data_IF_463003750286
#
_entry.id   IF_463003750286
#
_cell.length_a   1.000
_cell.length_b   1.000
_cell.length_c   1.000
_cell.angle_alpha   90.00
_cell.angle_beta   90.00
_cell.angle_gamma   90.00
#
_symmetry.space_group_name_H-M   'P 1'
#
loop_
_entity.id
_entity.type
_entity.pdbx_description
1 polymer ?
#
# COMPACT_ATOMS: atom_id res chain seq x y z
N UNK A 1 2.44 3.77 -0.12
CA UNK A 1 3.27 2.98 1.04
C UNK A 1 2.64 1.90 0.81
N UNK A 2 1.31 2.10 1.49
CA UNK A 2 0.94 0.60 1.70
C UNK A 2 0.51 -0.37 0.35
N UNK A 3 0.41 0.76 -0.80
CA UNK A 3 0.05 -0.29 -2.00
C UNK A 3 1.33 -0.80 -2.62
N UNK A 4 2.18 -0.27 -2.40
CA UNK A 4 3.60 -0.79 -2.85
C UNK A 4 3.96 -1.91 -2.13
N UNK A 5 3.52 -1.97 -0.72
CA UNK A 5 3.87 -3.54 0.23
C UNK A 5 2.78 -3.94 -0.39
N UNK A 6 1.74 -4.16 -0.63
CA UNK A 6 0.52 -5.02 -1.18
C UNK A 6 1.13 -5.76 -2.40
N UNK A 7 1.48 -4.52 -3.77
CA UNK A 7 1.71 -4.77 -4.73
C UNK A 7 3.45 -5.79 -4.81
N UNK A 8 4.28 -5.92 -4.14
CA UNK A 8 5.58 -6.46 -4.04
C UNK A 8 5.86 -7.51 -3.00
N UNK A 9 4.91 -7.41 -2.52
CA UNK A 9 5.00 -8.53 -1.20
C UNK A 9 4.90 -10.03 -1.61
N UNK A 10 4.41 -10.08 -2.71
CA UNK A 10 4.53 -11.28 -3.62
C UNK A 10 6.23 -11.58 -4.60
N UNK A 11 6.76 -10.52 -4.72
CA UNK A 11 8.13 -10.41 -5.12
C UNK A 11 8.58 -11.16 -3.96
N UNK A 12 8.51 -9.94 -2.96
CA UNK A 12 9.73 -10.28 -2.24
C UNK A 12 9.40 -11.43 -1.30
N UNK A 13 8.62 -12.06 -1.19
CA UNK A 13 8.14 -13.32 -0.31
C UNK A 13 7.78 -14.73 -0.78
N UNK A 14 7.80 -14.65 -2.23
CA UNK A 14 6.90 -15.64 -3.11
C UNK A 14 5.20 -15.83 -2.30
N UNK A 15 5.03 -15.21 -1.82
CA UNK A 15 3.25 -15.38 -0.83
C UNK A 15 2.34 -14.14 -1.40
N UNK A 16 1.47 -14.67 -1.45
CA UNK A 16 -0.10 -13.80 -1.87
C UNK A 16 -0.52 -13.12 -0.37
N UNK A 17 -0.85 -11.98 -0.31
CA UNK A 17 -1.58 -11.48 1.04
C UNK A 17 -3.05 -11.95 0.84
N UNK A 18 -3.33 -11.65 1.80
CA UNK A 18 -4.91 -12.19 2.17
C UNK A 18 -5.65 -10.64 1.33
N UNK A 19 -6.52 -11.03 0.54
CA UNK A 19 -7.29 -9.84 0.21
C UNK A 19 -8.33 -9.62 0.64
N UNK A 20 -8.82 -10.01 1.62
CA UNK A 20 -10.07 -10.27 2.49
C UNK A 20 -9.45 -9.43 3.99
N UNK A 21 -8.14 -9.39 3.89
CA UNK A 21 -7.62 -8.41 5.22
C UNK A 21 -7.13 -7.23 4.81
N UNK A 22 -6.64 -7.11 3.24
CA UNK A 22 -6.15 -6.32 2.72
C UNK A 22 -7.81 -5.23 2.25
N UNK A 23 -8.73 -5.79 2.06
CA UNK A 23 -10.05 -4.87 1.90
C UNK A 23 -10.28 -4.30 3.12
N UNK A 24 -10.00 -5.02 3.75
CA UNK A 24 -10.87 -4.65 5.63
C UNK A 24 -9.50 -3.62 6.24
N UNK A 25 -8.36 -3.65 5.83
CA UNK A 25 -7.19 -2.44 6.20
C UNK A 25 -7.77 -1.29 5.43
N UNK A 26 -7.97 -1.45 3.85
CA UNK A 26 -8.03 -0.49 2.77
C UNK A 26 -9.20 0.80 3.45
N UNK A 27 -10.58 -0.33 3.69
CA UNK A 27 -11.99 0.54 4.21
C UNK A 27 -11.46 1.12 5.73
N UNK A 28 -11.00 0.63 6.79
CA UNK A 28 -10.53 1.25 7.85
C UNK A 28 -10.12 2.53 7.32
N UNK A 29 -8.55 2.21 6.87
CA UNK A 29 -7.87 3.30 6.60
C UNK A 29 -8.43 4.26 5.52
N UNK A 30 -9.19 4.20 4.67
CA UNK A 30 -9.84 5.14 3.93
C UNK A 30 -10.66 6.17 4.76
N UNK A 31 -11.82 5.39 5.77
CA UNK A 31 -12.96 6.18 6.25
C UNK A 31 -12.15 6.86 7.33
N UNK A 32 -10.86 6.42 8.41
CA UNK A 32 -9.98 7.49 9.04
C UNK A 32 -9.55 7.91 8.74
N UNK A 33 -9.14 8.26 7.71
CA UNK A 33 -8.01 9.29 6.72
C UNK A 33 -9.43 10.41 6.61
N UNK A 34 -10.58 10.12 5.91
CA UNK A 34 -11.49 11.12 5.68
C UNK A 34 -11.67 11.71 7.11
N UNK A 35 -12.52 10.67 8.08
CA UNK A 35 -12.42 11.25 9.30
C UNK A 35 -11.58 12.58 10.06
N UNK A 36 -10.30 12.07 10.23
CA UNK A 36 -9.19 12.93 10.18
C UNK A 36 -8.94 14.23 9.82
N UNK A 37 -9.04 14.03 8.32
CA UNK A 37 -8.23 15.06 7.55
C UNK A 37 -9.39 16.30 7.12
N UNK A 38 -10.69 15.83 6.57
CA UNK A 38 -11.64 16.39 5.93
C UNK A 38 -12.47 17.63 6.70
N UNK A 39 -12.34 16.77 8.27
CA UNK A 39 -12.68 18.10 9.34
C UNK A 39 -11.87 19.43 9.66
N UNK A 40 -10.69 18.98 9.72
CA UNK A 40 -9.68 19.96 9.51
C UNK A 40 -9.18 20.49 8.50
N UNK A 41 -10.01 20.48 7.52
CA UNK A 41 -9.68 21.72 6.37
C UNK A 41 -10.82 22.82 6.98
N UNK A 42 -12.55 22.22 7.51
CA UNK A 42 -13.46 22.88 8.00
C UNK A 42 -13.02 23.60 8.73
N UNK A 43 -12.23 23.24 9.90
CA UNK A 43 -11.73 24.32 10.93
C UNK A 43 -10.79 24.88 10.64
N UNK A 44 -9.89 25.28 9.67
CA UNK A 44 -9.04 26.14 9.05
C UNK A 44 -9.53 27.35 8.33
N UNK A 45 -10.98 26.99 7.61
CA UNK A 45 -11.48 27.88 6.53
C UNK A 45 -12.72 28.27 8.08
N UNK A 46 -13.01 27.73 9.03
CA UNK A 46 -13.42 28.89 10.23
C UNK A 46 -12.63 29.66 11.07
N UNK A 47 -11.55 29.48 10.75
CA UNK A 47 -10.07 29.98 11.05
C UNK A 47 -9.49 29.53 12.55
N UNK A 48 -9.48 28.44 12.80
CA UNK A 48 -8.81 27.50 14.05
C UNK A 48 -7.36 27.93 13.38
N UNK A 49 -6.55 28.37 14.24
CA UNK A 49 -5.59 28.39 13.83
C UNK A 49 -4.64 26.99 14.00
N UNK A 50 -3.75 26.87 12.78
CA UNK A 50 -2.33 25.60 13.01
C UNK A 50 -1.82 24.98 14.60
N UNK A 51 -1.04 24.05 14.56
CA UNK A 51 -0.36 23.80 15.41
C UNK A 51 -0.70 24.71 17.43
N UNK A 52 -1.88 24.77 17.51
CA UNK A 52 -2.48 25.23 18.89
C UNK A 52 -2.43 24.48 20.08
N UNK A 53 -1.86 24.93 21.10
CA UNK A 53 -2.30 23.81 22.10
C UNK A 53 -3.53 23.70 22.59
N UNK A 54 -4.17 25.08 22.66
CA UNK A 54 -5.52 25.46 23.11
C UNK A 54 -6.22 26.15 21.93
N UNK A 55 -7.28 26.21 21.98
CA UNK A 55 -8.46 26.40 20.87
C UNK A 55 -9.62 26.50 21.56
N UNK A 56 -10.58 27.75 20.55
CA UNK A 56 -12.23 28.06 21.12
C UNK A 56 -13.17 26.50 20.79
N UNK A 57 -13.83 26.83 22.27
CA UNK A 57 -14.61 25.49 22.52
C UNK A 57 -15.49 25.31 21.70
N UNK A 58 -15.53 26.04 20.57
CA UNK A 58 -16.44 26.21 19.46
C UNK A 58 -16.25 24.96 18.44
N UNK A 59 -14.51 24.46 18.61
CA UNK A 59 -13.46 23.84 17.55
C UNK A 59 -13.60 22.42 17.92
N UNK A 60 -14.04 22.23 19.70
CA UNK A 60 -14.01 21.06 19.84
C UNK A 60 -14.79 20.00 19.61
N UNK A 61 -15.90 19.76 18.98
CA UNK A 61 -16.74 18.52 18.29
C UNK A 61 -15.98 18.13 17.10
N UNK A 62 -15.50 18.91 16.04
CA UNK A 62 -15.10 18.70 15.07
C UNK A 62 -13.71 18.25 15.42
N UNK A 63 -12.55 18.73 16.37
CA UNK A 63 -11.25 18.30 16.57
C UNK A 63 -11.49 16.63 17.11
N UNK A 64 -12.78 16.22 18.07
CA UNK A 64 -12.51 15.04 18.68
C UNK A 64 -13.10 13.93 16.96
N UNK A 65 -14.02 14.35 16.28
CA UNK A 65 -14.13 13.51 14.77
C UNK A 65 -13.01 13.52 14.58
N UNK A 66 -11.86 14.29 14.19
CA UNK A 66 -10.47 14.51 13.34
C UNK A 66 -9.80 12.96 14.28
N UNK A 67 -9.82 13.39 15.76
CA UNK A 67 -9.12 12.63 16.44
C UNK A 67 -9.92 11.09 16.27
N UNK A 68 -10.85 10.64 16.17
CA UNK A 68 -11.74 9.31 16.26
C UNK A 68 -11.03 8.86 14.92
N UNK A 69 -10.70 9.69 13.80
CA UNK A 69 -10.15 9.40 12.15
C UNK A 69 -8.99 8.88 13.01
N UNK A 70 -8.21 10.18 13.62
CA UNK A 70 -6.68 8.93 13.50
C UNK A 70 -7.05 8.23 14.45
N UNK A 71 -7.31 7.93 15.65
CA UNK A 71 -7.79 6.19 16.23
C UNK A 71 -8.08 4.94 15.18
N UNK A 72 -8.90 5.25 14.62
CA UNK A 72 -9.39 4.38 13.18
C UNK A 72 -8.35 4.02 12.12
N UNK A 73 -7.46 4.97 11.65
CA UNK A 73 -6.06 4.61 11.07
C UNK A 73 -4.85 3.66 11.37
N UNK A 74 -4.56 4.73 13.23
CA UNK A 74 -4.26 3.72 13.66
C UNK A 74 -4.33 2.29 14.36
N UNK A 75 -5.68 1.84 14.50
CA UNK A 75 -6.15 0.23 14.61
C UNK A 75 -6.34 -0.57 13.49
N UNK A 76 -6.70 0.67 11.89
CA UNK A 76 -6.32 -0.30 10.86
C UNK A 76 -5.02 -1.06 10.34
N UNK A 77 -3.73 -0.45 11.40
CA UNK A 77 -2.74 -1.06 11.08
C UNK A 77 -2.52 -2.31 11.55
N UNK A 78 -3.49 -2.79 12.81
CA UNK A 78 -3.26 -3.99 12.93
C UNK A 78 -3.99 -5.46 11.80
N UNK A 79 -5.13 -5.18 10.81
CA UNK A 79 -5.30 -6.31 9.86
C UNK A 79 -4.25 -5.96 9.07
N UNK A 80 -3.29 -4.78 8.58
CA UNK A 80 -2.38 -4.93 8.16
C UNK A 80 -1.06 -5.85 8.58
N UNK A 81 -0.72 -5.51 9.81
CA UNK A 81 0.41 -6.73 9.87
C UNK A 81 -0.02 -8.00 10.50
N UNK A 82 -1.45 -8.28 10.78
CA UNK A 82 -2.15 -9.73 10.80
C UNK A 82 -1.59 -10.64 9.44
N UNK A 83 -2.02 -9.61 8.35
CA UNK A 83 -2.19 -9.99 7.00
C UNK A 83 -0.72 -10.23 6.43
N UNK A 84 0.35 -9.66 7.23
CA UNK A 84 1.56 -9.79 6.79
C UNK A 84 2.30 -11.30 7.39
N UNK A 85 1.84 -11.14 8.74
CA UNK A 85 2.29 -12.40 9.25
C UNK A 85 1.63 -13.58 8.93
N UNK A 86 0.21 -13.52 8.75
CA UNK A 86 -0.15 -14.96 8.23
C UNK A 86 0.33 -15.12 6.48
N UNK A 87 0.36 -14.42 5.89
CA UNK A 87 0.78 -14.52 4.62
C UNK A 87 2.24 -15.04 4.41
N UNK A 88 2.89 -14.95 5.25
CA UNK A 88 4.46 -15.11 5.49
C UNK A 88 4.01 -16.58 5.91
N UNK A 89 3.70 -17.18 6.84
CA UNK A 89 3.72 -18.43 7.27
C UNK A 89 2.51 -19.50 6.32
N UNK A 90 1.30 -18.68 6.04
CA UNK A 90 0.51 -19.63 5.17
C UNK A 90 -0.18 -19.20 4.21
N UNK A 91 0.37 -18.09 3.38
CA UNK A 91 0.23 -17.38 2.18
C UNK A 91 0.20 -18.64 0.87
N UNK A 92 -0.47 -18.36 0.18
CA UNK A 92 -0.29 -19.16 -1.41
C UNK A 92 0.66 -18.85 -1.81
N UNK A 93 1.32 -19.75 -2.58
CA UNK A 93 2.30 -19.50 -3.85
C UNK A 93 1.85 -18.22 -4.43
N UNK A 94 2.63 -17.38 -4.80
CA UNK A 94 2.09 -16.16 -5.96
C UNK A 94 2.68 -16.83 -7.28
N UNK A 95 3.34 -17.45 -7.49
CA UNK A 95 4.22 -17.34 -9.25
C UNK A 95 5.13 -16.26 -9.09
N UNK A 96 5.77 -16.42 -10.35
CA UNK A 96 6.61 -15.09 -10.64
C UNK A 96 5.62 -13.55 -10.87
N UNK A 97 4.70 -14.04 -11.63
CA UNK A 97 3.99 -12.82 -11.80
C UNK A 97 2.42 -13.18 -11.42
N UNK A 98 2.08 -12.70 -10.64
CA UNK A 98 0.79 -12.81 -10.39
C UNK A 98 -0.26 -11.80 -11.02
N UNK A 99 0.44 -10.82 -11.21
CA UNK A 99 -0.43 -9.22 -11.67
C UNK A 99 -0.74 -9.39 -13.37
N UNK A 100 0.07 -10.23 -14.10
CA UNK A 100 0.31 -10.48 -15.51
C UNK A 100 1.16 -8.79 -16.01
N UNK A 101 1.78 -8.29 -14.87
CA UNK A 101 2.51 -7.11 -15.31
C UNK A 101 3.77 -7.10 -16.41
N UNK A 102 3.95 -6.24 -17.20
CA UNK A 102 5.28 -6.53 -18.30
C UNK A 102 6.40 -5.86 -18.14
N UNK A 103 6.17 -5.21 -16.66
CA UNK A 103 7.34 -4.82 -15.83
C UNK A 103 8.62 -5.36 -16.02
N UNK A 104 9.52 -5.41 -15.96
CA UNK A 104 10.99 -6.08 -15.84
C UNK A 104 11.21 -6.83 -14.77
N UNK A 105 10.93 -6.03 -13.32
CA UNK A 105 10.66 -6.87 -12.09
C UNK A 105 9.79 -7.99 -11.92
N UNK A 106 8.76 -8.65 -12.89
CA UNK A 106 7.99 -9.23 -13.19
C UNK A 106 8.58 -10.90 -14.05
N UNK A 107 9.46 -10.26 -14.48
CA UNK A 107 10.30 -11.15 -15.43
C UNK A 107 10.86 -12.24 -15.16
N UNK A 108 11.83 -11.91 -13.68
CA UNK A 108 12.51 -12.93 -12.83
C UNK A 108 11.57 -13.64 -11.67
N UNK A 109 11.83 -14.89 -10.94
CA UNK A 109 11.60 -15.42 -10.06
C UNK A 109 10.82 -14.89 -8.88
N UNK A 110 10.03 -15.15 -7.76
CA UNK A 110 9.49 -15.28 -6.96
C UNK A 110 9.78 -15.56 -5.31
N UNK A 111 10.70 -15.40 -4.91
CA UNK A 111 11.60 -14.54 -4.29
C UNK A 111 12.55 -14.05 -5.50
N UNK A 112 13.38 -13.07 -6.29
CA UNK A 112 14.53 -12.70 -7.22
C UNK A 112 15.89 -13.49 -6.73
N UNK A 113 16.50 -13.93 -7.21
CA UNK A 113 18.21 -14.60 -6.76
C UNK A 113 18.60 -13.25 -6.77
N UNK A 114 20.01 -13.10 -5.61
CA UNK A 114 20.72 -12.37 -5.14
C UNK A 114 21.28 -11.49 -6.24
N UNK A 115 21.09 -11.68 -7.67
CA UNK A 115 22.23 -10.98 -8.58
C UNK A 115 20.54 -10.17 -9.55
N UNK A 116 19.40 -10.68 -8.77
CA UNK A 116 18.17 -10.32 -9.58
C UNK A 116 17.58 -11.03 -10.90
N UNK A 117 18.80 -11.27 -11.55
CA UNK A 117 18.12 -12.49 -12.61
C UNK A 117 19.24 -14.04 -12.95
N UNK A 118 18.25 -14.77 -12.82
CA UNK A 118 18.98 -15.78 -14.00
C UNK A 118 19.73 -15.76 -14.90
N UNK A 119 20.66 -15.00 -15.59
CA UNK A 119 21.19 -14.84 -16.33
C UNK A 119 21.65 -13.31 -17.21
N UNK A 120 21.29 -12.37 -18.20
CA UNK A 120 21.84 -11.36 -18.85
C UNK A 120 20.25 -10.71 -18.24
N UNK A 121 20.29 -9.18 -17.83
CA UNK A 121 19.15 -9.07 -17.50
C UNK A 121 18.86 -8.63 -18.54
N UNK A 122 16.92 -8.87 -18.98
CA UNK A 122 16.10 -8.37 -20.26
C UNK A 122 16.66 -6.61 -20.70
N UNK A 123 17.18 -7.16 -21.92
CA UNK A 123 17.04 -5.35 -22.42
C UNK A 123 15.96 -4.66 -22.90
N UNK A 124 15.94 -3.78 -22.67
CA UNK A 124 14.68 -2.74 -22.76
C UNK A 124 15.17 -1.41 -23.88
N UNK A 125 15.04 -2.08 -25.27
CA UNK A 125 15.32 -0.79 -26.40
C UNK A 125 15.28 0.34 -26.22
N UNK A 126 13.72 0.36 -25.70
CA UNK A 126 13.52 1.96 -25.43
C UNK A 126 12.92 1.89 -24.17
N UNK A 127 13.15 3.45 -23.65
CA UNK A 127 12.73 4.04 -22.25
C UNK A 127 11.57 3.64 -21.98
N UNK A 128 10.43 3.41 -22.71
CA UNK A 128 8.81 3.01 -22.08
C UNK A 128 8.88 1.62 -22.73
N UNK A 129 9.40 0.84 -23.55
CA UNK A 129 9.38 -0.46 -24.29
C UNK A 129 8.79 -1.73 -23.34
N UNK A 130 9.23 -1.34 -21.33
CA UNK A 130 9.11 -2.89 -20.95
C UNK A 130 7.05 -2.65 -20.76
N UNK A 131 6.58 -2.40 -21.54
CA UNK A 131 5.09 -2.60 -21.50
C UNK A 131 4.56 -3.25 -22.50
N UNK A 132 5.68 -3.88 -23.23
CA UNK A 132 5.50 -4.66 -24.55
C UNK A 132 5.94 -6.23 -24.30
N UNK A 133 5.49 -7.17 -25.00
CA UNK A 133 6.07 -8.13 -24.73
C UNK A 133 6.88 -8.42 -25.62
N UNK A 134 7.89 -9.21 -25.00
CA UNK A 134 9.45 -9.17 -25.30
C UNK A 134 8.81 -10.08 -26.46
N UNK A 135 9.20 -9.80 -27.81
CA UNK A 135 9.17 -10.65 -29.29
C UNK A 135 10.68 -11.56 -29.14
N UNK A 136 10.32 -12.70 -29.08
CA UNK A 136 11.07 -13.60 -28.61
C UNK A 136 11.46 -13.97 -30.60
N UNK A 137 12.37 -13.21 -30.74
CA UNK A 137 13.12 -13.04 -32.18
C UNK A 137 14.03 -14.26 -31.73
N UNK A 138 13.13 -15.46 -32.85
CA UNK A 138 13.92 -16.83 -32.87
C UNK A 138 15.81 -16.28 -33.81
#
# INVERSE_FOLDING_TARGET
>A
IFSSIYHWFPKVTGKLMSEKLGILHFAITFIGFNLCFAPQHWLGLNGMPRRVAEYDPQFQFVNQISSLGALLMAISTIPFLVNIFLSIKNGKDSGDNPWNALTPEWLTSSPPPVENWEGEAPLVEEPYGYGKPISQEN
#
